data_IF_740012473332
#
_entry.id   IF_740012473332
#
_cell.length_a   1.000
_cell.length_b   1.000
_cell.length_c   1.000
_cell.angle_alpha   90.00
_cell.angle_beta   90.00
_cell.angle_gamma   90.00
#
_symmetry.space_group_name_H-M   'P 1'
#
loop_
_entity.id
_entity.type
_entity.pdbx_description
1 polymer ?
#
# COMPACT_ATOMS: atom_id res chain seq x y z
N UNK A 1 12.93 -24.24 -3.88
CA UNK A 1 11.80 -23.01 -4.04
C UNK A 1 10.03 -23.00 -3.63
N UNK A 2 9.45 -24.17 -3.21
CA UNK A 2 8.75 -24.31 -1.99
C UNK A 2 9.06 -24.24 -1.48
N UNK A 3 10.35 -24.82 -0.62
CA UNK A 3 10.53 -24.90 0.92
C UNK A 3 10.87 -23.42 1.46
N UNK A 4 11.16 -22.88 0.39
CA UNK A 4 11.52 -20.98 0.93
C UNK A 4 9.98 -20.56 1.19
N UNK A 5 9.24 -20.33 0.07
CA UNK A 5 7.79 -19.99 0.10
C UNK A 5 7.25 -20.31 1.49
N UNK A 6 7.35 -21.46 1.73
CA UNK A 6 6.66 -22.29 2.88
C UNK A 6 6.95 -21.67 4.12
N UNK A 7 8.23 -20.92 4.24
CA UNK A 7 9.01 -20.27 5.28
C UNK A 7 8.79 -18.66 5.42
N UNK A 8 7.86 -17.96 4.45
CA UNK A 8 7.35 -17.19 4.50
C UNK A 8 5.93 -17.01 4.60
N UNK A 9 5.92 -15.89 6.12
CA UNK A 9 4.61 -16.32 6.39
C UNK A 9 3.45 -15.16 5.80
N UNK A 10 2.28 -15.79 5.74
CA UNK A 10 1.08 -15.18 4.91
C UNK A 10 0.99 -13.59 5.11
N UNK A 11 1.33 -13.13 6.24
CA UNK A 11 1.04 -11.97 6.43
C UNK A 11 2.40 -11.25 5.57
N UNK A 12 3.64 -11.95 5.52
CA UNK A 12 4.56 -10.82 4.89
C UNK A 12 3.96 -10.92 2.83
N UNK A 13 3.56 -11.90 3.17
CA UNK A 13 2.97 -12.27 1.28
C UNK A 13 1.97 -10.96 1.16
N UNK A 14 1.16 -10.76 2.07
CA UNK A 14 0.21 -9.97 1.47
C UNK A 14 0.21 -8.67 2.07
N UNK A 15 1.54 -8.53 3.17
CA UNK A 15 1.20 -7.30 3.31
C UNK A 15 2.39 -6.73 2.92
N UNK A 16 3.53 -7.43 2.39
CA UNK A 16 4.76 -7.09 1.81
C UNK A 16 4.96 -7.48 -0.07
N UNK A 17 5.08 -8.76 0.13
CA UNK A 17 5.39 -9.39 -1.49
C UNK A 17 4.64 -8.80 -2.80
N UNK A 18 3.38 -8.79 -2.08
CA UNK A 18 2.09 -8.77 -3.34
C UNK A 18 1.96 -6.89 -3.33
N UNK A 19 1.83 -6.19 -2.67
CA UNK A 19 2.18 -4.75 -3.19
C UNK A 19 3.06 -4.45 -3.60
N UNK A 20 4.59 -4.83 -3.30
CA UNK A 20 6.10 -4.47 -4.07
C UNK A 20 5.48 -5.26 -5.52
N UNK A 21 4.81 -6.27 -5.78
CA UNK A 21 5.23 -6.43 -7.04
C UNK A 21 4.09 -6.12 -8.05
N UNK A 22 3.19 -5.50 -7.24
CA UNK A 22 1.93 -4.88 -7.77
C UNK A 22 2.23 -3.14 -8.34
N UNK A 23 3.07 -2.85 -7.43
CA UNK A 23 4.31 -1.62 -7.21
C UNK A 23 4.72 -2.11 -8.71
N UNK A 24 6.11 -2.60 -8.73
CA UNK A 24 7.31 -3.45 -9.58
C UNK A 24 6.11 -3.66 -11.04
N UNK A 25 5.22 -4.12 -11.09
CA UNK A 25 4.15 -4.32 -12.05
C UNK A 25 4.14 -3.41 -13.04
N UNK A 26 2.87 -1.75 -12.19
CA UNK A 26 2.35 -0.81 -12.41
C UNK A 26 3.49 -0.23 -13.03
N UNK A 27 4.79 0.24 -12.86
CA UNK A 27 5.85 0.84 -12.52
C UNK A 27 6.11 0.26 -14.29
N UNK A 28 6.62 -0.48 -14.29
CA UNK A 28 7.03 -1.09 -15.90
C UNK A 28 6.07 -1.19 -16.89
N UNK A 29 4.77 -1.40 -16.64
CA UNK A 29 3.59 -1.09 -17.33
C UNK A 29 3.71 0.55 -17.94
N UNK A 30 3.73 1.07 -16.97
CA UNK A 30 3.03 2.54 -17.48
C UNK A 30 4.81 3.72 -17.42
N UNK A 31 5.64 2.98 -17.21
CA UNK A 31 7.13 3.70 -16.94
C UNK A 31 8.62 2.72 -18.13
N UNK A 32 8.19 1.72 -18.51
CA UNK A 32 9.05 1.12 -19.24
C UNK A 32 10.13 0.40 -18.21
N UNK A 33 9.79 0.78 -16.90
CA UNK A 33 11.28 0.50 -16.34
C UNK A 33 11.05 -0.68 -15.07
N UNK A 34 11.93 -1.76 -15.36
CA UNK A 34 12.04 -2.45 -14.52
C UNK A 34 12.13 -2.69 -12.96
N UNK A 35 11.58 -2.55 -12.13
CA UNK A 35 12.15 -2.58 -10.74
C UNK A 35 12.75 -3.98 -10.01
N UNK A 36 12.31 -5.01 -11.04
CA UNK A 36 12.83 -6.03 -10.43
C UNK A 36 14.04 -6.31 -11.01
N UNK A 37 14.57 -7.99 -10.59
CA UNK A 37 15.77 -8.49 -11.10
C UNK A 37 15.81 -9.68 -12.14
N UNK A 38 16.82 -10.49 -12.45
CA UNK A 38 16.87 -11.41 -13.41
C UNK A 38 16.67 -12.47 -12.48
N UNK A 39 15.25 -13.16 -12.36
CA UNK A 39 15.10 -14.42 -11.89
C UNK A 39 14.19 -14.33 -10.83
N UNK A 40 13.28 -15.43 -10.33
CA UNK A 40 12.72 -15.09 -8.97
C UNK A 40 12.90 -15.04 -7.65
N UNK A 41 14.40 -15.35 -7.46
CA UNK A 41 14.66 -15.58 -6.03
C UNK A 41 14.83 -13.50 -6.30
N UNK A 42 15.32 -12.76 -7.18
CA UNK A 42 15.79 -11.64 -6.81
C UNK A 42 14.30 -10.96 -7.00
N UNK A 43 13.78 -10.99 -7.94
CA UNK A 43 12.39 -10.64 -8.09
C UNK A 43 11.24 -10.48 -6.78
N UNK A 44 11.33 -11.85 -5.39
CA UNK A 44 10.71 -12.14 -4.51
C UNK A 44 11.60 -11.14 -3.86
N UNK A 45 12.98 -11.32 -3.56
CA UNK A 45 13.06 -9.87 -2.48
C UNK A 45 13.54 -8.46 -2.85
N UNK A 46 13.18 -8.32 -4.98
CA UNK A 46 12.48 -6.79 -4.79
C UNK A 46 11.23 -6.84 -4.62
N UNK A 47 10.28 -6.90 -4.97
CA UNK A 47 9.19 -7.22 -4.61
C UNK A 47 8.74 -6.76 -2.45
N UNK A 48 9.47 -7.57 -1.43
CA UNK A 48 9.23 -7.49 -0.76
C UNK A 48 10.30 -6.42 -0.21
N UNK A 49 11.06 -5.97 -0.55
CA UNK A 49 11.65 -4.67 -0.15
C UNK A 49 10.74 -3.19 -0.88
N UNK A 50 10.65 -3.58 -2.04
CA UNK A 50 9.29 -1.88 -2.43
C UNK A 50 7.98 -2.44 -1.78
N UNK A 51 7.58 -3.35 -1.52
CA UNK A 51 6.50 -3.98 -0.27
C UNK A 51 6.37 -3.01 0.47
N UNK A 52 8.01 -3.44 1.72
CA UNK A 52 8.25 -2.52 2.82
C UNK A 52 8.31 -1.34 2.74
N UNK A 53 8.94 -0.81 1.54
CA UNK A 53 9.08 0.59 1.37
C UNK A 53 8.07 1.46 0.99
N UNK A 54 6.99 0.77 0.31
CA UNK A 54 5.22 1.53 0.42
C UNK A 54 4.82 1.32 1.42
N UNK A 55 4.55 0.49 2.41
CA UNK A 55 4.11 0.38 3.33
C UNK A 55 4.70 1.13 4.25
N UNK A 56 5.75 1.65 4.27
CA UNK A 56 6.09 2.78 4.97
C UNK A 56 5.93 3.96 4.75
N UNK A 57 5.90 4.50 3.46
CA UNK A 57 5.00 5.74 3.07
C UNK A 57 3.61 6.01 3.20
N UNK A 58 2.68 4.81 2.96
CA UNK A 58 1.49 4.69 3.35
C UNK A 58 1.24 4.72 5.21
N UNK A 59 2.10 4.03 5.82
CA UNK A 59 1.95 4.55 7.18
C UNK A 59 2.22 5.76 7.84
N UNK A 60 3.46 6.96 7.10
CA UNK A 60 4.35 8.37 7.55
C UNK A 60 3.15 8.45 6.95
N UNK A 61 2.70 8.55 6.26
CA UNK A 61 1.68 9.65 5.11
C UNK A 61 -0.14 9.63 4.98
N UNK A 62 -0.01 8.39 4.54
CA UNK A 62 -1.48 8.27 4.62
C UNK A 62 -2.09 8.21 5.39
N UNK A 63 -1.45 7.53 6.71
CA UNK A 63 -2.39 6.90 7.94
C UNK A 63 -2.59 8.33 8.73
N UNK A 64 -1.35 9.56 9.00
CA UNK A 64 -1.36 10.57 9.70
C UNK A 64 -2.18 11.14 8.98
N UNK A 65 -2.91 11.57 8.01
CA UNK A 65 -3.41 12.84 6.84
C UNK A 65 -4.76 11.49 7.18
N UNK A 66 -5.23 10.82 7.34
CA UNK A 66 -6.18 10.19 7.40
C UNK A 66 -6.98 10.15 8.54
N UNK A 67 -5.92 9.84 9.89
CA UNK A 67 -6.42 10.66 10.92
C UNK A 67 -6.76 11.72 11.05
N UNK A 68 -5.69 12.87 10.76
CA UNK A 68 -5.71 14.35 10.99
C UNK A 68 -6.86 15.05 10.34
N UNK A 69 -7.54 14.48 9.13
CA UNK A 69 -8.22 14.80 8.26
C UNK A 69 -9.55 14.04 9.08
N UNK A 70 -9.74 12.87 9.83
CA UNK A 70 -10.55 12.30 10.47
C UNK A 70 -11.73 11.15 9.57
N UNK A 71 -10.92 11.45 8.17
CA UNK A 71 -11.32 10.30 7.45
C UNK A 71 -11.17 8.75 8.09
N UNK A 72 -10.10 8.40 8.76
CA UNK A 72 -10.58 7.31 9.63
C UNK A 72 -10.73 7.63 11.28
N UNK A 73 -10.97 6.89 11.87
CA UNK A 73 -10.57 6.79 13.21
C UNK A 73 -10.29 5.39 13.74
N UNK A 74 -9.49 5.32 14.74
CA UNK A 74 -9.37 3.96 15.24
C UNK A 74 -9.70 4.16 16.70
N UNK A 75 -9.61 2.74 17.56
CA UNK A 75 -9.94 2.67 19.39
C UNK A 75 -8.72 2.62 19.76
N UNK A 76 -9.23 3.12 20.95
CA UNK A 76 -7.94 2.93 21.91
C UNK A 76 -7.53 1.90 21.73
N UNK A 77 -6.20 2.17 21.86
CA UNK A 77 -5.05 1.30 21.92
C UNK A 77 -5.16 0.21 23.18
N UNK A 78 -5.73 0.37 24.36
CA UNK A 78 -5.59 -0.46 25.34
C UNK A 78 -7.10 -1.40 25.16
N UNK A 79 -8.36 -0.81 24.46
CA UNK A 79 -9.88 -1.62 23.92
C UNK A 79 -9.00 -2.30 22.76
N UNK A 80 -8.20 -2.06 21.91
CA UNK A 80 -7.99 -3.18 20.96
C UNK A 80 -6.95 -4.19 21.72
N UNK A 81 -6.19 -4.01 22.28
CA UNK A 81 -5.29 -4.85 22.96
C UNK A 81 -6.44 -6.19 23.80
N UNK A 82 -7.70 -5.75 24.63
CA UNK A 82 -8.62 -6.28 25.27
C UNK A 82 -9.57 -7.09 24.21
N UNK A 83 -9.51 -6.33 23.45
CA UNK A 83 -10.15 -6.76 22.26
C UNK A 83 -10.01 -7.85 21.17
N UNK A 84 -8.46 -7.73 21.38
CA UNK A 84 -7.45 -9.15 20.01
C UNK A 84 -7.29 -10.11 20.74
N UNK A 85 -7.23 -9.90 22.28
CA UNK A 85 -7.38 -11.83 22.98
C UNK A 85 -8.44 -12.11 22.84
N UNK A 86 -9.78 -11.47 23.03
CA UNK A 86 -11.07 -12.04 22.87
C UNK A 86 -11.57 -12.42 21.35
N UNK A 87 -11.01 -11.71 20.29
CA UNK A 87 -11.73 -11.97 19.21
C UNK A 87 -9.75 -11.91 17.80
N UNK A 88 -9.78 -13.36 17.85
CA UNK A 88 -8.68 -12.99 16.83
C UNK A 88 -8.48 -12.76 15.15
N UNK A 89 -9.65 -12.55 15.16
CA UNK A 89 -10.27 -12.05 13.80
C UNK A 89 -9.49 -10.61 13.63
N UNK A 90 -9.64 -9.90 14.69
CA UNK A 90 -9.58 -8.50 14.51
C UNK A 90 -7.46 -8.20 13.81
N UNK A 91 -6.80 -9.38 14.76
CA UNK A 91 -5.73 -8.98 13.88
C UNK A 91 -6.01 -9.73 12.09
N UNK A 92 -6.30 -10.41 11.95
CA UNK A 92 -6.41 -10.61 10.32
C UNK A 92 -7.06 -9.64 10.38
N UNK A 93 -7.69 -8.83 10.61
CA UNK A 93 -8.61 -7.73 9.80
C UNK A 93 -7.75 -6.20 9.59
N UNK A 94 -7.20 -6.40 10.78
CA UNK A 94 -5.63 -5.28 10.84
C UNK A 94 -4.64 -6.00 9.69
N UNK A 95 -4.56 -7.23 9.12
CA UNK A 95 -3.40 -7.31 8.41
C UNK A 95 -4.07 -7.13 6.80
N UNK A 96 -5.36 -7.09 6.45
CA UNK A 96 -6.29 -6.44 5.26
C UNK A 96 -5.76 -5.10 5.60
N UNK A 97 -6.34 -4.67 6.74
CA UNK A 97 -6.36 -3.17 6.42
C UNK A 97 -5.10 -2.47 6.50
N UNK A 98 -3.92 -2.92 7.30
CA UNK A 98 -2.73 -2.27 6.18
C UNK A 98 -2.33 -2.91 5.09
N UNK A 99 -2.61 -3.74 4.57
CA UNK A 99 -2.57 -4.43 3.02
C UNK A 99 -3.28 -2.92 1.92
N UNK A 100 -4.30 -2.85 2.48
CA UNK A 100 -5.63 -2.37 1.52
C UNK A 100 -4.65 -0.67 1.81
N UNK A 101 -4.05 -0.07 3.26
CA UNK A 101 -3.21 1.20 3.11
C UNK A 101 -2.40 1.11 2.46
N UNK A 102 -1.49 0.16 2.38
CA UNK A 102 -0.38 0.00 1.46
C UNK A 102 -0.76 -0.24 -0.44
N UNK A 103 -1.77 -0.62 -0.32
CA UNK A 103 -2.10 -0.28 -1.88
C UNK A 103 -2.51 0.97 -2.21
N UNK A 104 -3.05 1.50 -1.39
CA UNK A 104 -3.24 3.26 -1.43
C UNK A 104 -2.05 3.68 -1.88
N UNK A 105 -1.17 3.78 -0.60
CA UNK A 105 0.25 4.00 -1.43
C UNK A 105 1.41 4.10 -2.54
N UNK A 106 0.93 2.53 -3.19
CA UNK A 106 1.54 2.02 -4.00
C UNK A 106 0.76 3.00 -5.43
N UNK A 107 -0.48 3.50 -5.50
CA UNK A 107 -1.04 3.93 -6.08
C UNK A 107 -1.14 5.62 -6.42
N UNK A 108 -0.78 5.78 -4.90
CA UNK A 108 0.03 7.29 -4.45
C UNK A 108 1.02 7.64 -5.24
N UNK A 109 2.14 6.50 -4.94
CA UNK A 109 2.81 6.95 -5.66
C UNK A 109 3.49 6.91 -7.13
N UNK A 110 2.69 6.50 -7.65
CA UNK A 110 2.51 6.39 -9.43
C UNK A 110 1.85 7.58 -9.83
N UNK A 111 1.15 7.91 -9.54
CA UNK A 111 0.18 9.55 -9.37
C UNK A 111 1.38 10.40 -9.53
N UNK A 112 2.11 10.31 -7.98
CA UNK A 112 3.27 11.41 -7.91
C UNK A 112 4.22 11.22 -9.31
N UNK A 113 4.29 10.30 -9.55
CA UNK A 113 5.44 10.03 -10.29
C UNK A 113 4.96 10.32 -11.96
N UNK A 114 3.67 10.19 -12.11
CA UNK A 114 3.25 10.81 -13.29
C UNK A 114 3.10 12.53 -13.52
N UNK A 115 2.94 13.06 -12.17
CA UNK A 115 2.59 14.36 -11.88
C UNK A 115 3.98 15.01 -11.82
N UNK A 116 4.84 14.56 -11.60
CA UNK A 116 6.45 15.02 -11.72
C UNK A 116 6.86 14.53 -13.16
N UNK A 117 6.30 13.78 -14.34
CA UNK A 117 7.07 13.51 -15.46
C UNK A 117 6.15 14.75 -16.43
N UNK A 118 4.54 15.15 -15.95
CA UNK A 118 4.03 16.12 -16.61
C UNK A 118 4.62 17.63 -16.16
N UNK A 119 5.36 17.87 -15.40
CA UNK A 119 5.96 19.16 -14.54
C UNK A 119 7.30 18.91 -15.51
N UNK A 120 7.91 18.24 -15.73
CA UNK A 120 9.36 18.10 -15.90
C UNK A 120 9.47 18.27 -17.46
N UNK A 121 7.82 18.16 -18.48
CA UNK A 121 7.75 17.57 -19.61
C UNK A 121 7.41 19.30 -19.87
N UNK A 122 6.72 20.11 -18.88
CA UNK A 122 6.61 21.43 -18.98
C UNK A 122 7.29 22.36 -19.14
N UNK A 123 8.22 22.15 -18.05
CA UNK A 123 9.70 22.97 -17.88
C UNK A 123 10.65 22.47 -18.30
N UNK A 124 10.55 21.58 -19.23
CA UNK A 124 11.86 21.15 -19.73
C UNK A 124 13.40 20.58 -19.02
N UNK A 125 12.68 20.10 -17.61
CA UNK A 125 13.71 20.10 -17.02
C UNK A 125 14.62 18.20 -17.62
N UNK A 126 15.79 18.98 -17.43
CA UNK A 126 16.93 18.11 -18.46
C UNK A 126 17.92 17.18 -17.67
N UNK A 127 17.40 17.43 -16.18
CA UNK A 127 18.22 17.22 -15.00
C UNK A 127 18.56 15.64 -14.70
N UNK A 128 16.94 15.08 -14.96
CA UNK A 128 16.43 13.61 -14.34
C UNK A 128 15.79 12.98 -15.83
N UNK A 129 16.26 11.87 -16.11
CA UNK A 129 15.26 11.20 -17.43
C UNK A 129 13.96 11.13 -16.57
N UNK A 130 13.00 11.52 -16.84
CA UNK A 130 11.58 11.03 -16.16
C UNK A 130 10.99 10.29 -17.19
N UNK A 131 10.51 9.17 -17.42
CA UNK A 131 9.53 8.45 -17.96
C UNK A 131 8.36 9.40 -18.53
N UNK A 132 7.25 9.45 -19.88
CA UNK A 132 6.44 10.19 -20.08
C UNK A 132 5.53 10.13 -19.52
N UNK A 133 4.77 11.67 -19.21
CA UNK A 133 3.54 11.68 -18.72
C UNK A 133 2.01 10.84 -19.60
N UNK A 134 1.31 10.46 -18.83
CA UNK A 134 0.15 9.94 -19.07
C UNK A 134 -1.12 10.66 -18.48
N UNK A 135 -1.35 10.87 -19.30
CA UNK A 135 -3.56 11.32 -18.96
C UNK A 135 -3.87 10.23 -17.71
N UNK A 136 -4.12 9.73 -19.04
CA UNK A 136 -4.55 8.08 -18.79
C UNK A 136 -4.15 7.24 -17.77
N UNK A 137 -2.82 7.16 -17.42
CA UNK A 137 -2.30 6.83 -15.91
C UNK A 137 -2.44 7.65 -15.26
N UNK A 138 -2.33 8.82 -14.77
CA UNK A 138 -2.77 9.55 -14.14
C UNK A 138 -4.32 9.23 -13.25
N UNK A 139 -4.76 8.92 -14.20
CA UNK A 139 -6.79 9.09 -14.33
C UNK A 139 -6.57 7.45 -13.26
N UNK A 140 -6.33 6.75 -14.36
CA UNK A 140 -6.22 5.08 -13.47
C UNK A 140 -5.78 5.19 -11.93
N UNK A 141 -4.75 6.01 -11.80
CA UNK A 141 -3.57 6.05 -10.74
C UNK A 141 -4.38 6.52 -9.70
N UNK A 142 -5.31 7.46 -9.92
CA UNK A 142 -5.71 8.17 -8.96
C UNK A 142 -7.44 7.51 -8.53
N UNK A 143 -8.07 7.03 -9.49
CA UNK A 143 -9.13 5.80 -9.41
C UNK A 143 -8.58 5.03 -8.62
N UNK A 144 -7.94 4.10 -8.53
CA UNK A 144 -7.11 3.27 -8.01
C UNK A 144 -6.60 3.66 -6.17
N UNK A 145 -6.18 4.54 -5.85
CA UNK A 145 -6.30 5.41 -5.00
C UNK A 145 -7.02 5.50 -4.04
N UNK A 146 -8.26 6.11 -4.87
CA UNK A 146 -9.31 6.18 -4.45
C UNK A 146 -10.24 5.15 -3.68
N UNK A 147 -10.12 4.44 -4.71
CA UNK A 147 -11.08 2.80 -4.07
C UNK A 147 -10.27 2.31 -2.94
N UNK A 148 -8.73 2.20 -3.00
CA UNK A 148 -8.11 1.91 -1.90
C UNK A 148 -8.48 2.22 -0.49
N UNK A 149 -8.21 4.08 -0.70
CA UNK A 149 -8.47 4.67 0.68
C UNK A 149 -9.65 4.43 1.18
N UNK A 150 -10.76 4.26 0.21
CA UNK A 150 -12.17 3.73 0.99
C UNK A 150 -12.61 2.66 1.14
N UNK A 151 -11.59 1.35 0.70
CA UNK A 151 -11.94 0.12 1.14
C UNK A 151 -11.01 0.39 2.44
N UNK A 152 -10.16 0.99 2.46
CA UNK A 152 -9.09 1.24 3.92
C UNK A 152 -10.14 1.75 5.23
N UNK A 153 -10.56 2.82 4.68
CA UNK A 153 -11.75 3.91 5.55
C UNK A 153 -13.02 2.67 5.98
N UNK A 154 -13.63 1.71 5.26
CA UNK A 154 -14.29 0.88 5.53
C UNK A 154 -13.94 -0.49 6.24
N UNK A 155 -12.46 -1.07 6.23
CA UNK A 155 -12.25 -2.04 6.53
C UNK A 155 -11.99 -1.21 8.69
N UNK A 156 -11.10 -0.20 8.63
CA UNK A 156 -11.06 0.40 9.64
C UNK A 156 -12.36 0.47 10.36
N UNK A 157 -13.27 0.82 9.70
CA UNK A 157 -14.65 0.69 10.92
C UNK A 157 -15.20 -0.23 11.42
N UNK A 158 -14.93 -1.31 10.42
CA UNK A 158 -15.26 -2.92 10.94
C UNK A 158 -14.44 -3.28 12.20
N UNK A 159 -13.18 -2.98 12.07
CA UNK A 159 -12.15 -3.17 13.04
C UNK A 159 -12.76 -2.62 14.34
N UNK A 160 -13.07 -1.10 14.35
CA UNK A 160 -13.60 0.02 15.43
C UNK A 160 -14.54 -0.71 15.80
N UNK A 161 -15.41 -1.20 15.66
CA UNK A 161 -16.83 -2.01 15.68
C UNK A 161 -16.66 -3.44 16.59
N UNK A 162 -15.71 -4.02 15.89
CA UNK A 162 -15.50 -5.52 16.56
C UNK A 162 -15.28 -5.29 18.08
N UNK A 163 -14.00 -4.03 17.79
CA UNK A 163 -13.21 -3.78 19.03
C UNK A 163 -14.37 -3.58 20.28
N UNK A 164 -15.23 -2.57 20.34
CA UNK A 164 -16.53 -1.85 20.91
C UNK A 164 -17.38 -3.02 20.79
N UNK A 165 -18.04 -4.15 20.08
CA UNK A 165 -18.46 -5.19 20.82
C UNK A 165 -17.97 -5.75 21.73
N UNK A 166 -16.63 -6.04 21.70
CA UNK A 166 -15.86 -6.99 22.67
C UNK A 166 -15.77 -6.24 24.31
N UNK A 167 -15.65 -4.84 24.69
CA UNK A 167 -15.85 -4.03 25.23
C UNK A 167 -16.95 -3.70 25.96
N UNK A 168 -17.80 -3.45 25.32
CA UNK A 168 -19.69 -3.58 25.43
C UNK A 168 -20.08 -4.27 26.59
#
# INVERSE_FOLDING_TARGET
MESLIERISAYNIFNNIIPGAVFCYFFNFYFSINLGGEGTVYNLCLFYFWGVFVSRIGSLFIERISIKLRFVRYAPYGDYLRASRADGDIKIFLEVNNMLRTFSSVFLCLTFTFVLSFISEIYDVKWFELPKSSIVGVVTSIFLFLIMMFAYRKQTSYIVKRVENQIS
#
